data_IF_478022508615
#
_entry.id   IF_478022508615
#
_cell.length_a   1.000
_cell.length_b   1.000
_cell.length_c   1.000
_cell.angle_alpha   90.00
_cell.angle_beta   90.00
_cell.angle_gamma   90.00
#
_symmetry.space_group_name_H-M   'P 1'
#
loop_
_entity.id
_entity.type
_entity.pdbx_description
1 polymer ?
#
# COMPACT_ATOMS: atom_id res chain seq x y z
N UNK A 1 21.69 21.94 25.72
CA UNK A 1 19.89 22.66 24.56
C UNK A 1 20.58 22.95 23.62
N UNK A 2 20.25 22.09 22.70
CA UNK A 2 19.45 20.84 21.88
C UNK A 2 20.37 20.09 20.97
N UNK A 3 19.70 18.56 21.26
CA UNK A 3 20.20 17.53 20.36
C UNK A 3 19.51 17.73 19.13
N UNK A 4 20.29 18.23 18.36
CA UNK A 4 19.25 18.57 16.52
C UNK A 4 19.49 16.99 16.43
N UNK A 5 18.49 16.48 16.00
CA UNK A 5 17.92 15.25 15.85
C UNK A 5 18.27 14.75 14.47
N UNK A 6 19.57 14.37 14.28
CA UNK A 6 20.04 13.78 13.42
C UNK A 6 19.34 12.26 12.67
N UNK A 7 18.15 11.75 13.05
CA UNK A 7 17.43 11.32 12.63
C UNK A 7 16.62 11.87 11.25
N UNK A 8 16.41 13.23 11.13
CA UNK A 8 15.82 14.00 10.34
C UNK A 8 16.31 14.17 8.84
N UNK A 9 17.52 13.61 9.00
CA UNK A 9 18.12 13.81 7.36
C UNK A 9 18.22 12.60 7.07
N UNK A 10 18.31 11.21 7.39
CA UNK A 10 18.19 9.67 6.57
C UNK A 10 16.72 9.95 5.56
N UNK A 11 16.05 10.04 6.49
CA UNK A 11 14.65 10.12 5.92
C UNK A 11 14.30 11.20 4.82
N UNK A 12 14.73 11.94 4.70
CA UNK A 12 14.70 13.40 3.31
C UNK A 12 15.86 12.67 2.14
N UNK A 13 16.42 11.91 2.12
CA UNK A 13 17.05 11.74 0.97
C UNK A 13 16.47 10.66 -0.07
N UNK A 14 17.21 10.70 -0.84
CA UNK A 14 16.06 10.15 -2.01
C UNK A 14 16.46 8.17 -1.69
N UNK A 15 16.76 7.63 -0.92
CA UNK A 15 16.75 6.53 -0.25
C UNK A 15 15.78 6.04 0.57
N UNK A 16 15.63 6.95 1.49
CA UNK A 16 14.86 7.19 2.88
C UNK A 16 13.06 7.42 2.24
N UNK A 17 13.50 8.28 0.73
CA UNK A 17 12.08 8.70 -0.05
C UNK A 17 11.10 7.35 -0.59
N UNK A 18 12.56 6.22 -1.38
CA UNK A 18 12.00 5.62 -1.70
C UNK A 18 11.58 4.40 -1.10
N UNK A 19 12.46 3.92 0.44
CA UNK A 19 11.89 3.03 1.43
C UNK A 19 10.50 3.70 1.85
N UNK A 20 9.97 4.93 1.89
CA UNK A 20 8.94 5.21 2.43
C UNK A 20 7.62 4.65 1.48
N UNK A 21 8.16 5.32 -0.29
CA UNK A 21 6.88 4.68 -0.74
C UNK A 21 6.55 3.28 -0.88
N UNK A 22 7.57 2.60 -1.10
CA UNK A 22 7.79 1.02 -1.00
C UNK A 22 6.75 0.64 0.49
N UNK A 23 7.10 1.26 1.12
CA UNK A 23 5.96 0.88 2.59
C UNK A 23 4.59 1.02 2.71
N UNK A 24 4.87 2.92 2.04
CA UNK A 24 2.73 3.10 1.76
C UNK A 24 2.41 2.35 0.63
N UNK A 25 3.49 1.54 -0.45
CA UNK A 25 2.52 1.01 -1.27
C UNK A 25 2.00 -0.59 -0.87
N UNK A 26 2.76 -1.03 -0.07
CA UNK A 26 2.70 -2.64 0.61
C UNK A 26 1.48 -2.26 1.67
N UNK A 27 0.67 -1.34 2.43
CA UNK A 27 0.01 -1.22 3.13
C UNK A 27 -1.48 -0.87 2.59
N UNK A 28 -1.10 0.19 1.18
CA UNK A 28 -2.26 0.15 0.12
C UNK A 28 -2.71 -1.28 -0.39
N UNK A 29 -1.64 -2.07 -0.79
CA UNK A 29 -1.82 -3.36 -1.25
C UNK A 29 -2.28 -4.55 0.16
N UNK A 30 -2.03 -4.20 1.38
CA UNK A 30 -2.63 -5.37 2.45
C UNK A 30 -4.03 -4.52 2.50
N UNK A 31 -4.23 -3.61 2.23
CA UNK A 31 -5.50 -2.52 2.60
C UNK A 31 -6.00 -3.04 4.67
N UNK A 32 -6.92 -2.16 4.87
CA UNK A 32 -6.98 -1.51 6.25
C UNK A 32 -7.42 -2.38 7.27
N UNK A 33 -7.54 -3.88 6.82
CA UNK A 33 -7.81 -5.30 8.09
C UNK A 33 -7.41 -6.50 7.25
N UNK A 34 -6.91 -7.00 7.97
CA UNK A 34 -6.68 -8.44 7.33
C UNK A 34 -7.75 -9.32 7.83
N UNK A 35 -8.47 -9.09 8.63
CA UNK A 35 -9.99 -9.71 9.20
C UNK A 35 -10.79 -9.67 8.14
N UNK A 36 -10.88 -8.47 7.51
CA UNK A 36 -11.74 -7.98 6.24
C UNK A 36 -11.32 -9.29 5.13
N UNK A 37 -10.23 -9.61 4.90
CA UNK A 37 -9.48 -10.07 3.89
C UNK A 37 -9.95 -11.66 3.86
N UNK A 38 -9.69 -12.18 5.36
CA UNK A 38 -9.75 -13.12 5.47
C UNK A 38 -11.43 -13.32 5.92
N UNK A 39 -12.65 -12.90 6.09
CA UNK A 39 -13.56 -12.66 5.87
C UNK A 39 -14.49 -13.06 4.58
N UNK A 40 -13.41 -12.59 3.61
CA UNK A 40 -13.99 -12.35 2.08
C UNK A 40 -13.46 -14.25 1.60
N UNK A 41 -12.07 -14.68 2.26
CA UNK A 41 -11.92 -15.85 1.96
C UNK A 41 -13.02 -17.06 2.55
N UNK A 42 -13.22 -16.63 3.50
CA UNK A 42 -14.17 -17.41 4.53
C UNK A 42 -15.19 -17.68 3.74
N UNK A 43 -15.80 -16.60 3.26
CA UNK A 43 -17.51 -16.70 1.81
C UNK A 43 -16.68 -17.46 1.06
N UNK A 44 -15.53 -18.26 0.69
CA UNK A 44 -15.06 -19.17 -0.75
C UNK A 44 -14.61 -17.90 -1.92
N UNK A 45 -14.48 -16.15 -1.71
CA UNK A 45 -14.62 -15.45 -2.48
C UNK A 45 -13.12 -14.92 -2.45
N UNK A 46 -12.55 -14.45 -3.65
CA UNK A 46 -11.53 -14.24 -4.04
C UNK A 46 -10.91 -12.87 -3.76
N UNK A 47 -10.47 -11.87 -2.86
CA UNK A 47 -9.71 -10.76 -2.99
C UNK A 47 -10.30 -9.46 -4.45
N UNK A 48 -10.40 -8.29 -4.52
CA UNK A 48 -10.37 -7.75 -5.56
C UNK A 48 -8.53 -7.56 -6.63
N UNK A 49 -7.60 -7.83 -5.86
CA UNK A 49 -6.20 -7.94 -6.21
C UNK A 49 -6.30 -9.43 -7.05
N UNK A 50 -6.71 -10.45 -6.22
CA UNK A 50 -6.55 -11.91 -6.47
C UNK A 50 -7.41 -12.65 -7.63
N UNK A 51 -8.76 -11.13 -8.07
CA UNK A 51 -9.43 -11.56 -8.90
C UNK A 51 -8.84 -10.70 -10.68
N UNK A 52 -7.68 -10.32 -10.36
CA UNK A 52 -7.09 -9.30 -11.14
C UNK A 52 -6.61 -10.23 -11.80
N UNK A 53 -5.41 -10.55 -10.91
CA UNK A 53 -4.20 -11.75 -11.00
C UNK A 53 -4.72 -12.77 -11.92
N UNK A 54 -5.90 -13.31 -11.71
CA UNK A 54 -6.48 -14.33 -12.34
C UNK A 54 -7.02 -14.37 -13.73
N UNK A 55 -7.56 -12.90 -13.96
CA UNK A 55 -7.82 -12.35 -15.12
C UNK A 55 -7.22 -11.74 -16.28
N UNK A 56 -5.84 -11.63 -15.94
CA UNK A 56 -4.94 -11.33 -16.64
C UNK A 56 -3.77 -11.89 -16.84
N UNK A 57 -2.18 -11.65 -17.90
CA UNK A 57 -1.80 -12.10 -18.46
C UNK A 57 -0.29 -12.08 -17.00
N UNK A 58 0.23 -12.72 -16.35
CA UNK A 58 1.11 -12.19 -15.87
C UNK A 58 1.69 -11.04 -15.77
N UNK A 59 2.46 -10.61 -14.84
CA UNK A 59 3.06 -9.12 -15.46
C UNK A 59 2.57 -8.34 -16.20
N UNK A 60 1.42 -8.32 -16.77
CA UNK A 60 0.64 -7.44 -17.82
C UNK A 60 -0.05 -5.64 -16.76
N UNK A 61 -0.16 -6.37 -15.60
CA UNK A 61 -1.36 -5.79 -14.97
C UNK A 61 0.07 -4.21 -14.39
N UNK A 62 -0.84 -2.82 -14.68
CA UNK A 62 -0.42 -1.87 -14.21
C UNK A 62 -1.07 -0.93 -13.81
N UNK A 63 -1.08 -1.44 -11.71
CA UNK A 63 -2.09 -0.64 -11.29
C UNK A 63 -1.87 1.36 -11.24
N UNK A 64 -3.15 1.90 -11.41
CA UNK A 64 -3.08 3.21 -11.55
C UNK A 64 -3.68 3.70 -10.09
N UNK A 65 -3.20 4.73 -9.70
CA UNK A 65 -3.90 5.44 -8.66
C UNK A 65 -3.92 4.81 -7.50
N UNK A 66 -2.85 4.00 -6.95
CA UNK A 66 -3.36 3.35 -5.98
C UNK A 66 -2.84 3.87 -4.24
N UNK A 67 -2.83 5.09 -4.41
CA UNK A 67 -3.14 5.98 -3.45
C UNK A 67 -3.60 6.56 -3.03
N UNK A 68 -4.58 6.96 -3.86
CA UNK A 68 -6.17 7.96 -3.91
C UNK A 68 -6.40 7.74 -2.79
N UNK A 69 -7.06 8.39 -2.15
CA UNK A 69 -8.07 8.85 -0.70
C UNK A 69 -9.15 9.71 -1.04
N UNK A 70 -10.22 9.48 -0.26
CA UNK A 70 -11.24 10.34 -0.44
C UNK A 70 -10.78 11.53 0.09
N UNK A 71 -11.35 12.88 -0.42
CA UNK A 71 -10.98 13.92 -0.41
C UNK A 71 -12.07 14.27 0.09
N UNK A 72 -13.34 14.00 0.48
CA UNK A 72 -14.91 14.80 1.21
C UNK A 72 -14.10 14.37 2.44
N UNK A 73 -14.51 16.06 3.40
CA UNK A 73 -14.18 15.84 4.79
C UNK A 73 -15.52 16.16 5.30
N UNK A 74 -16.48 15.09 6.21
CA UNK A 74 -17.94 15.52 6.25
C UNK A 74 -17.54 15.55 8.23
#
# INVERSE_FOLDING_TARGET
MTVVDETQGEQNDARGRVAELLALREQARRGPSERATEAQHAKGKLTARERIELLLDPGSFKEVEQLRRHRATG
#
